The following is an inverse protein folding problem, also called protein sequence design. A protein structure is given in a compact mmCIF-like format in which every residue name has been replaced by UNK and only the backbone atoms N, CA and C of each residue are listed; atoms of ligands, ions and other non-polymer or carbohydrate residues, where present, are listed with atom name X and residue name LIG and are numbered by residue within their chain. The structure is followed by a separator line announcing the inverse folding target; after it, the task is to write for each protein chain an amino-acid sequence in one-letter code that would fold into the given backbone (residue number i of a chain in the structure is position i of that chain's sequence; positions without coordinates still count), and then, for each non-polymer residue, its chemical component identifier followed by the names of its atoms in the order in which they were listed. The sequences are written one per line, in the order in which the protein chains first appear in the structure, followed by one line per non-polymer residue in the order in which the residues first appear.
data_IF_753957066592
#
_entry.id   IF_753957066592
#
_cell.length_a   1.000
_cell.length_b   1.000
_cell.length_c   1.000
_cell.angle_alpha   90.00
_cell.angle_beta   90.00
_cell.angle_gamma   90.00
#
_symmetry.space_group_name_H-M   'P 1'
#
loop_
_entity.id
_entity.type
_entity.pdbx_description
1 polymer ?
#
# COMPACT_ATOMS: atom_id res chain seq x y z
N UNK A 1 -22.71 12.02 13.21
CA UNK A 1 -21.85 10.38 13.57
C UNK A 1 -23.00 9.50 14.05
N UNK A 2 -22.29 8.31 13.78
CA UNK A 2 -23.18 6.69 13.90
C UNK A 2 -22.26 6.72 15.71
N UNK A 3 -23.60 6.33 16.40
CA UNK A 3 -22.91 6.24 17.80
C UNK A 3 -23.64 4.71 18.06
N UNK A 4 -22.76 3.85 18.74
CA UNK A 4 -22.93 2.73 19.11
C UNK A 4 -23.23 1.68 18.29
N UNK A 5 -24.41 0.48 18.70
CA UNK A 5 -24.43 -0.34 17.51
C UNK A 5 -24.61 -0.53 16.34
N UNK A 6 -25.27 1.01 15.89
CA UNK A 6 -25.16 1.10 14.42
C UNK A 6 -24.15 1.14 13.52
N UNK A 7 -23.45 2.04 14.18
CA UNK A 7 -21.55 2.28 13.61
C UNK A 7 -21.20 0.70 13.90
N UNK A 8 -21.37 0.05 14.56
CA UNK A 8 -20.82 -1.70 14.47
C UNK A 8 -21.05 -2.17 13.36
N UNK A 9 -22.01 -2.64 13.45
CA UNK A 9 -23.04 -2.55 12.23
C UNK A 9 -22.58 -2.51 10.75
N UNK A 10 -22.67 -0.97 10.74
CA UNK A 10 -22.11 -0.30 9.54
C UNK A 10 -20.46 -0.74 9.16
N UNK A 11 -20.11 -0.75 10.31
CA UNK A 11 -18.22 -1.09 10.10
C UNK A 11 -18.31 -2.46 10.05
N UNK A 12 -18.94 -3.61 10.58
CA UNK A 12 -19.32 -4.82 10.10
C UNK A 12 -19.59 -5.48 8.36
N UNK A 13 -20.65 -4.49 8.19
CA UNK A 13 -20.79 -4.66 6.90
C UNK A 13 -20.02 -4.19 5.74
N UNK A 14 -20.00 -2.66 6.12
CA UNK A 14 -19.01 -2.30 4.71
C UNK A 14 -17.52 -2.43 5.36
N UNK A 15 -17.15 -3.44 6.01
CA UNK A 15 -14.90 -2.73 6.79
C UNK A 15 -15.07 -1.91 7.77
N UNK A 16 -13.53 -1.95 8.25
CA UNK A 16 -13.21 -1.33 9.37
C UNK A 16 -13.34 -0.16 9.16
N UNK A 17 -15.26 0.46 9.64
CA UNK A 17 -14.59 1.93 10.18
C UNK A 17 -14.46 2.98 9.92
N UNK A 18 -13.37 3.06 8.03
CA UNK A 18 -13.57 4.12 7.38
C UNK A 18 -14.21 4.47 6.63
N UNK A 19 -15.47 4.29 7.03
CA UNK A 19 -16.09 4.79 5.71
C UNK A 19 -16.59 6.38 5.36
N UNK A 20 -15.68 7.55 6.00
CA UNK A 20 -15.53 8.57 5.97
C UNK A 20 -16.67 9.50 6.63
N UNK A 21 -17.37 8.64 7.52
CA UNK A 21 -18.07 9.49 8.16
C UNK A 21 -19.34 9.87 7.70
N UNK A 22 -19.94 8.98 6.57
CA UNK A 22 -21.40 8.94 6.26
C UNK A 22 -22.68 8.94 7.30
N UNK A 23 -23.27 9.61 6.94
CA UNK A 23 -24.35 9.76 8.34
C UNK A 23 -25.65 8.43 7.66
N UNK A 24 -26.65 8.57 8.45
CA UNK A 24 -27.37 7.58 8.38
C UNK A 24 -28.55 7.95 7.60
N UNK A 25 -28.17 9.21 6.68
CA UNK A 25 -29.09 9.75 5.68
C UNK A 25 -28.40 9.33 4.33
N UNK A 26 -27.06 8.72 4.03
CA UNK A 26 -26.14 8.69 3.03
C UNK A 26 -27.06 7.69 2.34
N UNK A 27 -27.73 8.33 1.03
CA UNK A 27 -28.30 7.68 -0.34
C UNK A 27 -30.02 7.39 0.09
N UNK A 28 -30.06 8.41 1.35
CA UNK A 28 -31.26 8.24 1.40
C UNK A 28 -32.68 9.69 1.15
N UNK A 29 -33.79 10.10 1.31
CA UNK A 29 -34.20 11.37 1.34
C UNK A 29 -34.34 11.81 2.01
N UNK A 30 -33.20 12.33 3.34
CA UNK A 30 -33.02 12.70 4.19
C UNK A 30 -31.69 13.25 3.95
N UNK A 31 -30.83 13.15 2.80
CA UNK A 31 -29.76 13.23 2.42
C UNK A 31 -29.66 15.10 1.60
N UNK A 32 -29.67 15.63 2.84
CA UNK A 32 -30.21 17.24 2.10
C UNK A 32 -28.97 17.93 2.61
N UNK A 33 -29.12 18.78 2.00
CA UNK A 33 -28.07 20.04 2.33
C UNK A 33 -27.34 20.64 3.44
N UNK A 34 -28.94 20.15 4.63
CA UNK A 34 -28.65 20.54 5.65
C UNK A 34 -27.70 19.93 6.69
N UNK A 35 -27.60 18.58 6.19
CA UNK A 35 -26.72 17.94 6.63
C UNK A 35 -25.31 18.06 6.87
N UNK A 36 -25.28 19.17 5.39
CA UNK A 36 -23.43 19.21 5.30
C UNK A 36 -22.94 20.32 6.42
N UNK A 37 -22.09 20.34 7.10
CA UNK A 37 -21.40 21.25 7.50
C UNK A 37 -20.51 22.20 6.98
N UNK A 38 -20.64 23.88 6.87
CA UNK A 38 -19.85 24.48 5.95
C UNK A 38 -18.85 25.16 6.58
N UNK A 39 -18.32 24.86 7.82
CA UNK A 39 -17.18 24.93 8.18
C UNK A 39 -15.74 24.16 8.09
N UNK A 40 -17.09 22.51 7.87
CA UNK A 40 -15.61 21.28 7.89
C UNK A 40 -15.77 21.28 5.62
N UNK A 41 -16.75 21.60 5.25
CA UNK A 41 -16.82 21.59 3.93
C UNK A 41 -15.55 22.94 3.41
N UNK A 42 -15.45 23.66 3.99
CA UNK A 42 -14.32 24.90 3.34
C UNK A 42 -13.36 23.84 4.03
N UNK A 43 -12.99 23.59 5.31
CA UNK A 43 -11.73 22.91 5.22
C UNK A 43 -11.33 21.74 4.22
N UNK A 44 -12.12 20.78 4.04
CA UNK A 44 -12.04 19.64 3.23
C UNK A 44 -11.63 20.59 1.85
N UNK A 45 -12.00 21.59 1.38
CA UNK A 45 -11.57 22.21 -0.05
C UNK A 45 -10.57 22.58 0.07
N UNK A 46 -10.02 23.18 1.05
CA UNK A 46 -8.67 24.09 1.33
C UNK A 46 -7.75 23.07 1.03
N UNK A 47 -8.04 21.65 2.06
CA UNK A 47 -6.76 20.54 1.92
C UNK A 47 -6.73 20.17 0.67
N UNK A 48 -7.83 19.40 0.10
CA UNK A 48 -7.77 18.90 -1.74
C UNK A 48 -7.13 19.97 -2.55
N UNK A 49 -7.66 21.09 -2.33
CA UNK A 49 -7.03 22.40 -3.01
C UNK A 49 -5.71 22.62 -2.75
N UNK A 50 -4.82 22.17 -1.81
CA UNK A 50 -3.66 22.51 -1.12
C UNK A 50 -2.65 20.97 -1.78
N UNK A 51 -3.65 19.91 -1.99
CA UNK A 51 -2.82 18.92 -2.53
C UNK A 51 -2.59 19.23 -3.79
N UNK A 52 -3.77 19.39 -4.83
CA UNK A 52 -3.47 19.61 -5.77
C UNK A 52 -2.56 20.84 -6.29
N UNK A 53 -2.48 21.79 -5.29
CA UNK A 53 -1.76 22.85 -5.72
C UNK A 53 -0.04 22.07 -5.67
N UNK A 54 0.34 21.27 -5.00
CA UNK A 54 1.39 20.94 -4.70
C UNK A 54 1.55 19.75 -5.86
N UNK A 55 0.66 18.70 -6.28
CA UNK A 55 0.93 17.72 -7.20
C UNK A 55 0.97 18.54 -8.87
N UNK A 56 0.60 19.87 -8.56
CA UNK A 56 0.59 20.49 -10.39
C UNK A 56 1.66 21.31 -10.47
N UNK A 57 2.01 21.86 -9.26
CA UNK A 57 2.84 23.26 -9.32
C UNK A 57 4.41 22.69 -8.54
N UNK A 58 4.12 21.82 -7.70
CA UNK A 58 5.95 21.60 -7.03
C UNK A 58 6.76 21.16 -8.16
N UNK A 59 8.18 21.25 -7.85
CA UNK A 59 9.39 20.63 -8.87
C UNK A 59 9.31 19.13 -8.56
N UNK A 60 8.50 18.71 -7.72
CA UNK A 60 8.47 17.07 -7.03
C UNK A 60 7.26 17.33 -5.98
N UNK A 61 7.26 15.69 -6.76
CA UNK A 61 5.62 15.30 -6.30
C UNK A 61 5.94 15.21 -4.51
N UNK A 62 5.24 15.51 -3.88
CA UNK A 62 4.52 15.52 -2.27
C UNK A 62 4.89 14.00 -2.02
N UNK A 63 5.60 13.03 -2.89
CA UNK A 63 5.95 11.54 -2.12
C UNK A 63 7.29 11.26 -1.97
N UNK A 64 7.21 10.52 -0.41
CA UNK A 64 8.81 10.23 -0.19
C UNK A 64 9.00 8.25 -0.64
N UNK A 65 9.54 8.30 -2.22
CA UNK A 65 9.98 7.21 -2.50
C UNK A 65 10.98 6.32 -1.72
N UNK A 66 11.67 6.42 -0.72
CA UNK A 66 12.34 5.90 -0.14
C UNK A 66 11.68 5.40 1.03
N UNK A 67 10.59 6.48 1.57
CA UNK A 67 9.70 6.22 3.01
C UNK A 67 8.89 5.09 2.43
N UNK A 68 8.27 4.80 0.85
CA UNK A 68 7.40 3.75 0.72
C UNK A 68 7.84 2.36 0.57
N UNK A 69 9.56 2.54 0.05
CA UNK A 69 10.51 1.53 0.12
C UNK A 69 10.74 0.66 1.61
N UNK A 70 11.21 1.81 2.70
CA UNK A 70 10.90 1.22 4.11
C UNK A 70 9.59 0.59 4.66
N UNK A 71 8.27 1.42 4.04
CA UNK A 71 7.22 0.43 4.76
C UNK A 71 6.83 -0.83 4.35
N UNK A 72 7.57 -0.89 2.87
CA UNK A 72 6.99 -1.96 1.87
C UNK A 72 8.07 -2.89 2.76
N UNK A 73 9.41 -2.50 3.08
CA UNK A 73 10.30 -3.62 3.93
C UNK A 73 9.72 -3.89 5.83
N UNK A 74 8.88 -3.29 6.21
CA UNK A 74 8.82 -3.37 6.93
C UNK A 74 7.58 -4.31 7.20
N UNK A 75 6.71 -3.74 6.25
CA UNK A 75 5.10 -4.87 6.23
C UNK A 75 6.06 -6.63 5.54
N UNK A 76 7.29 -6.61 4.43
CA UNK A 76 7.75 -7.62 4.46
C UNK A 76 8.51 -8.97 5.54
N UNK A 77 8.79 -8.00 6.29
CA UNK A 77 9.42 -8.12 7.89
C UNK A 77 8.33 -9.04 8.81
N UNK A 78 7.21 -8.20 8.74
CA UNK A 78 6.18 -8.93 9.78
C UNK A 78 5.45 -9.90 9.14
N UNK A 79 5.77 -10.23 7.95
CA UNK A 79 5.16 -11.44 6.53
C UNK A 79 6.44 -12.31 7.16
N UNK A 80 7.69 -11.97 7.17
CA UNK A 80 8.77 -13.42 7.19
C UNK A 80 8.76 -13.60 9.04
N UNK A 81 8.23 -12.81 9.92
CA UNK A 81 8.13 -13.35 11.13
C UNK A 81 7.47 -14.28 11.41
N UNK A 82 5.92 -13.81 11.08
CA UNK A 82 4.79 -14.77 10.84
C UNK A 82 4.57 -15.80 9.98
N UNK A 83 5.48 -15.72 9.32
CA UNK A 83 5.83 -17.17 8.21
C UNK A 83 7.03 -18.25 8.93
N UNK A 84 8.26 -18.15 9.79
CA UNK A 84 8.74 -18.32 10.62
C UNK A 84 9.65 -19.32 8.94
N UNK A 85 10.26 -20.21 9.64
CA UNK A 85 10.93 -21.12 8.46
C UNK A 85 9.96 -21.27 7.02
N UNK A 86 8.69 -21.24 6.98
CA UNK A 86 7.91 -21.84 5.57
C UNK A 86 8.93 -21.06 4.44
N UNK A 87 8.92 -19.81 5.08
CA UNK A 87 9.48 -18.46 3.24
C UNK A 87 10.84 -18.25 4.12
N UNK A 88 11.54 -17.44 2.88
CA UNK A 88 13.37 -16.82 3.53
C UNK A 88 13.17 -15.28 2.02
N UNK A 89 12.64 -14.32 2.92
CA UNK A 89 12.43 -12.96 2.44
C UNK A 89 13.64 -12.08 2.61
N UNK A 90 14.98 -12.80 2.94
CA UNK A 90 15.68 -11.94 3.81
C UNK A 90 16.42 -11.13 2.25
N UNK A 91 16.58 -12.05 1.13
CA UNK A 91 16.91 -11.29 -0.49
C UNK A 91 16.08 -9.92 -0.50
N UNK A 92 15.39 -10.06 -0.41
CA UNK A 92 14.12 -9.22 -0.59
C UNK A 92 14.36 -8.21 0.26
N UNK A 93 14.04 -8.51 1.76
CA UNK A 93 14.72 -6.88 2.59
C UNK A 93 16.30 -6.34 2.34
N UNK A 94 16.97 -7.16 1.58
CA UNK A 94 18.40 -6.66 1.41
C UNK A 94 18.53 -5.78 0.29
N UNK A 95 17.80 -6.36 -0.09
CA UNK A 95 17.68 -5.64 -2.29
C UNK A 95 16.48 -3.91 -1.38
N UNK A 96 15.82 -4.04 -0.91
CA UNK A 96 14.97 -3.04 -0.14
C UNK A 96 15.61 -1.75 0.14
N UNK A 97 16.35 -2.71 1.45
CA UNK A 97 17.29 -1.61 1.75
C UNK A 97 18.77 -1.14 0.91
N UNK A 98 18.92 -1.58 0.38
CA UNK A 98 19.59 -0.92 -0.95
C UNK A 98 18.93 -0.17 -1.85
N UNK A 99 17.46 -0.34 -2.01
CA UNK A 99 17.08 0.45 -2.92
C UNK A 99 16.58 1.62 -1.97
N UNK A 100 16.27 1.70 -0.68
CA UNK A 100 16.18 3.14 0.06
C UNK A 100 17.40 4.21 -0.18
N UNK A 101 19.02 3.47 0.18
CA UNK A 101 20.02 4.04 0.00
C UNK A 101 20.74 4.56 -1.07
N UNK A 102 20.08 4.06 -2.07
CA UNK A 102 19.99 4.42 -3.81
C UNK A 102 18.71 5.27 -3.96
N UNK A 103 18.05 5.45 -3.36
CA UNK A 103 17.31 6.69 -3.31
C UNK A 103 17.79 7.51 -2.36
N UNK A 104 17.76 7.88 -1.42
CA UNK A 104 18.30 8.97 -0.18
C UNK A 104 19.71 9.30 -1.11
N UNK A 105 20.85 8.78 -2.17
CA UNK A 105 21.33 9.05 -2.43
C UNK A 105 21.37 10.21 -3.42
N UNK A 106 20.30 9.63 -4.03
CA UNK A 106 19.63 10.28 -5.49
C UNK A 106 19.19 11.33 -5.20
N UNK A 107 18.53 11.42 -3.92
CA UNK A 107 17.99 13.07 -3.41
C UNK A 107 18.96 14.18 -3.15
N UNK A 108 19.99 13.44 -2.66
CA UNK A 108 21.27 14.27 -2.43
C UNK A 108 22.32 15.12 -4.16
N UNK A 109 22.38 14.39 -4.87
CA UNK A 109 22.98 14.36 -6.38
C UNK A 109 22.22 14.50 -7.26
N UNK A 110 21.27 14.42 -7.82
CA UNK A 110 20.32 14.42 -8.90
C UNK A 110 19.39 15.97 -8.46
N UNK A 111 19.43 16.36 -9.82
CA UNK A 111 18.44 17.76 -10.18
C UNK A 111 17.65 16.95 -10.02
N UNK A 112 16.32 18.05 -9.25
CA UNK A 112 15.02 18.00 -9.08
C UNK A 112 14.08 16.46 -10.04
N UNK A 113 14.59 17.13 -11.43
CA UNK A 113 13.60 16.44 -12.76
C UNK A 113 13.76 15.39 -12.45
N UNK A 114 15.38 15.22 -12.74
CA UNK A 114 16.03 13.46 -12.84
C UNK A 114 15.66 13.04 -11.33
N UNK A 115 15.72 13.01 -10.65
CA UNK A 115 15.37 12.54 -8.99
C UNK A 115 13.54 12.37 -9.51
N UNK A 116 12.84 13.47 -9.42
CA UNK A 116 11.33 12.91 -9.81
C UNK A 116 10.83 11.73 -10.98
N UNK A 117 11.57 11.93 -11.92
CA UNK A 117 11.31 10.84 -12.96
C UNK A 117 11.82 8.84 -12.33
N UNK A 118 12.99 9.48 -11.86
CA UNK A 118 13.81 8.08 -11.66
C UNK A 118 12.44 7.94 -9.91
N UNK A 119 11.97 8.34 -8.93
CA UNK A 119 10.99 7.89 -8.05
C UNK A 119 10.00 7.48 -9.14
N UNK A 120 9.40 8.54 -9.53
CA UNK A 120 8.06 7.73 -10.65
C UNK A 120 8.47 5.84 -10.89
N UNK A 121 9.47 5.90 -11.24
CA UNK A 121 10.33 4.63 -12.45
C UNK A 121 10.31 3.58 -11.17
N UNK A 122 10.67 3.70 -10.22
CA UNK A 122 10.91 3.16 -8.54
C UNK A 122 9.32 2.97 -8.09
N UNK A 123 8.76 3.45 -7.97
CA UNK A 123 7.31 3.41 -7.51
C UNK A 123 7.06 2.67 -8.25
N UNK A 124 7.05 2.60 -9.58
CA UNK A 124 5.71 1.65 -10.58
C UNK A 124 6.28 0.63 -10.68
N UNK A 125 7.36 0.31 -10.14
CA UNK A 125 7.74 -1.34 -9.69
C UNK A 125 7.70 -1.73 -7.82
N UNK A 126 7.19 -0.84 -7.07
CA UNK A 126 7.49 -0.70 -5.84
C UNK A 126 5.75 -1.41 -5.32
N UNK A 127 4.74 -0.42 -6.35
CA UNK A 127 3.61 -0.26 -5.39
C UNK A 127 2.86 -1.42 -5.86
N UNK A 128 3.00 -2.22 -7.08
CA UNK A 128 2.32 -3.93 -7.70
C UNK A 128 2.94 -4.43 -6.48
N UNK A 129 3.44 -4.47 -6.02
CA UNK A 129 4.27 -5.75 -4.96
C UNK A 129 3.62 -5.08 -3.61
N UNK A 130 3.18 -3.76 -2.90
CA UNK A 130 2.81 -3.71 -1.81
C UNK A 130 1.41 -3.82 -1.60
N UNK A 131 0.32 -3.51 -3.18
CA UNK A 131 -0.93 -3.22 -2.98
C UNK A 131 -1.58 -4.25 -3.84
N UNK A 132 -1.01 -5.17 -4.31
CA UNK A 132 -1.63 -6.39 -5.51
C UNK A 132 -1.36 -7.56 -5.54
N UNK A 133 -2.83 -8.08 -5.41
CA UNK A 133 -2.99 -10.10 -5.26
C UNK A 133 -2.27 -10.71 -6.35
N UNK A 134 -2.75 -10.18 -7.19
CA UNK A 134 -2.20 -11.70 -8.52
C UNK A 134 -1.66 -10.60 -9.18
N UNK A 135 -2.52 -10.18 -9.77
CA UNK A 135 -1.86 -9.20 -11.48
C UNK A 135 -2.38 -7.57 -10.84
N UNK A 136 -1.76 -6.90 -11.86
CA UNK A 136 -1.59 -5.48 -11.63
C UNK A 136 -2.84 -4.55 -11.81
N UNK A 137 -4.10 -5.53 -12.33
CA UNK A 137 -5.63 -5.29 -12.44
C UNK A 137 -6.42 -6.08 -11.20
N UNK A 138 -5.23 -6.79 -10.25
CA UNK A 138 -6.26 -7.53 -9.31
C UNK A 138 -5.94 -6.56 -7.77
N UNK A 139 -6.30 -5.51 -7.75
CA UNK A 139 -5.85 -4.67 -6.71
C UNK A 139 -7.35 -4.35 -6.16
N UNK A 140 -6.76 -4.05 -4.07
CA UNK A 140 -7.62 -4.52 -3.16
C UNK A 140 -8.34 -2.89 -3.16
N UNK A 141 -9.47 -2.56 -3.71
CA UNK A 141 -10.20 -1.15 -4.36
C UNK A 141 -10.35 -0.74 -3.03
N UNK A 142 -10.76 -1.18 -2.26
CA UNK A 142 -11.90 -1.06 -0.53
C UNK A 142 -10.62 -1.21 0.48
N UNK A 143 -9.12 -1.38 0.14
CA UNK A 143 -8.40 -1.27 1.00
C UNK A 143 -8.83 -2.67 2.62
N UNK A 144 -9.29 -3.59 2.04
CA UNK A 144 -9.85 -4.46 2.55
C UNK A 144 -8.44 -5.62 2.93
N UNK A 145 -7.81 -5.78 2.06
CA UNK A 145 -6.63 -7.31 2.31
C UNK A 145 -5.33 -5.91 3.19
N UNK A 146 -4.60 -7.31 3.68
CA UNK A 146 -3.51 -6.66 4.18
C UNK A 146 -2.27 -5.97 3.77
N UNK A 147 -1.45 -5.57 3.80
CA UNK A 147 -0.44 -5.00 3.06
C UNK A 147 0.50 -5.99 2.54
N UNK A 148 0.69 -6.41 1.56
CA UNK A 148 1.33 -7.45 0.64
C UNK A 148 0.23 -8.45 0.20
N UNK A 149 -0.82 -7.94 -0.06
CA UNK A 149 -2.31 -8.89 -0.14
C UNK A 149 -1.78 -10.17 -0.83
N UNK A 150 -0.50 -10.19 -1.51
CA UNK A 150 -0.19 -11.96 -2.05
C UNK A 150 0.62 -12.91 -0.79
N UNK A 151 0.58 -12.47 0.09
CA UNK A 151 1.18 -13.42 1.15
C UNK A 151 0.10 -13.98 2.00
N UNK A 152 -0.91 -13.08 1.83
CA UNK A 152 -2.15 -13.74 2.72
C UNK A 152 -2.45 -15.01 2.87
N UNK A 153 -1.73 -15.71 2.17
CA UNK A 153 -1.81 -17.36 2.20
C UNK A 153 -0.45 -18.15 3.32
N UNK A 154 -0.07 -17.22 4.07
CA UNK A 154 0.86 -17.38 5.03
C UNK A 154 -0.32 -17.78 6.07
N UNK A 155 -1.43 -16.93 6.42
CA UNK A 155 -2.62 -17.56 7.36
C UNK A 155 -2.70 -18.12 7.44
N UNK A 156 -3.17 -19.22 6.24
CA UNK A 156 -3.74 -20.37 5.96
C UNK A 156 -2.45 -21.30 6.82
N UNK A 157 -1.59 -21.53 6.36
CA UNK A 157 -0.09 -22.51 6.55
C UNK A 157 -0.07 -23.52 7.89
N UNK A 158 -0.90 -22.65 9.26
CA UNK A 158 -0.77 -23.18 10.54
C UNK A 158 -2.16 -24.27 9.89
N UNK A 159 -3.13 -24.38 9.03
CA UNK A 159 -4.26 -24.86 9.23
C UNK A 159 -4.55 -25.84 7.91
N UNK A 160 -3.22 -25.96 7.04
CA UNK A 160 -2.87 -26.79 6.15
C UNK A 160 -2.19 -27.83 6.41
N UNK A 161 -2.20 -28.83 5.59
CA UNK A 161 -1.81 -30.24 5.95
C UNK A 161 -1.21 -31.04 4.55
N UNK A 162 -0.16 -32.09 4.28
CA UNK A 162 0.05 -32.90 3.20
C UNK A 162 0.17 -32.01 2.20
N UNK A 163 -1.05 -32.92 1.34
CA UNK A 163 -0.98 -31.98 -0.12
C UNK A 163 -1.34 -30.53 -0.45
N UNK A 164 -1.77 -30.29 0.42
CA UNK A 164 -2.60 -28.44 0.28
C UNK A 164 -1.62 -28.12 0.73
N UNK A 165 -0.94 -28.30 2.54
CA UNK A 165 0.24 -27.34 2.87
C UNK A 165 1.67 -27.06 1.48
N UNK A 166 1.69 -28.48 0.69
CA UNK A 166 2.60 -28.04 -0.45
C UNK A 166 2.70 -27.30 -1.31
N UNK A 167 1.34 -27.48 -2.06
CA UNK A 167 0.91 -26.46 -2.99
C UNK A 167 0.64 -25.02 -2.52
N UNK A 168 0.05 -24.11 -1.36
CA UNK A 168 0.65 -23.28 -0.33
C UNK A 168 1.96 -22.75 -0.26
N UNK A 169 2.81 -23.78 -0.59
CA UNK A 169 4.42 -23.22 -0.16
C UNK A 169 4.61 -23.20 -1.56
N UNK A 170 4.26 -24.22 -2.55
CA UNK A 170 5.03 -23.75 -3.96
C UNK A 170 4.48 -22.29 -4.40
N UNK A 171 2.87 -21.95 -4.33
CA UNK A 171 2.43 -21.27 -4.42
C UNK A 171 2.82 -19.63 -3.44
N UNK A 172 3.56 -19.66 -2.70
CA UNK A 172 4.42 -18.64 -1.71
C UNK A 172 5.59 -18.55 -2.35
N UNK A 173 6.23 -19.27 -2.91
CA UNK A 173 7.73 -19.71 -3.33
C UNK A 173 7.46 -19.04 -4.70
N UNK A 174 6.51 -18.83 -5.61
CA UNK A 174 6.38 -17.81 -6.79
C UNK A 174 6.45 -16.46 -6.35
N UNK A 175 5.28 -16.09 -5.36
CA UNK A 175 5.14 -14.56 -4.59
C UNK A 175 6.70 -14.40 -4.49
N UNK A 176 7.75 -15.09 -3.67
CA UNK A 176 8.87 -14.58 -3.40
C UNK A 176 9.79 -14.40 -4.42
N UNK A 177 9.84 -14.88 -5.04
CA UNK A 177 10.32 -14.77 -6.58
C UNK A 177 9.88 -13.49 -6.94
N UNK A 178 8.58 -13.18 -7.67
CA UNK A 178 8.35 -12.03 -8.05
C UNK A 178 8.21 -10.46 -7.56
N UNK A 179 8.31 -10.83 -6.12
CA UNK A 179 9.15 -10.09 -4.83
C UNK A 179 10.29 -9.29 -5.64
N UNK A 180 11.04 -10.90 -5.10
CA UNK A 180 12.91 -10.88 -5.80
C UNK A 180 12.68 -9.98 -7.15
N UNK A 181 11.92 -10.20 -8.01
CA UNK A 181 12.18 -9.81 -9.20
C UNK A 181 11.93 -7.91 -9.24
N UNK A 182 10.65 -8.00 -8.70
CA UNK A 182 10.33 -6.62 -8.69
C UNK A 182 11.41 -5.58 -7.87
N UNK A 183 11.73 -5.89 -6.77
CA UNK A 183 12.81 -5.34 -5.94
C UNK A 183 13.81 -5.00 -6.70
N UNK A 184 14.45 -6.22 -7.73
CA UNK A 184 15.63 -5.97 -8.06
C UNK A 184 15.98 -4.91 -9.51
N UNK A 185 14.52 -5.12 -10.45
CA UNK A 185 14.11 -4.15 -11.26
C UNK A 185 14.40 -2.22 -10.63
N UNK A 186 13.46 -2.48 -9.65
CA UNK A 186 13.36 -1.48 -8.90
C UNK A 186 14.90 -0.83 -8.81
N UNK A 187 15.97 -1.67 -7.83
CA UNK A 187 17.12 -1.35 -7.88
C UNK A 187 17.90 -0.79 -8.58
N UNK A 188 17.83 -1.63 -9.67
CA UNK A 188 18.76 -1.10 -11.08
C UNK A 188 18.00 0.25 -11.68
N UNK A 189 16.98 0.19 -11.65
CA UNK A 189 16.23 1.72 -11.93
C UNK A 189 16.43 2.91 -11.42
N UNK A 190 16.96 2.67 -9.70
CA UNK A 190 17.53 3.65 -8.91
C UNK A 190 19.17 3.87 -9.01
N UNK A 191 20.15 3.05 -9.47
CA UNK A 191 20.81 2.99 -9.71
C UNK A 191 21.47 3.52 -11.58
N UNK A 192 20.36 4.00 -12.48
CA UNK A 192 20.86 4.27 -13.49
C UNK A 192 20.71 5.95 -13.67
#
# INVERSE_FOLDING_TARGET
PFEGAAADAFGKMFGSGRTGGFGAWWHTRTDTPDKLDPENLARDVRVFASVLAHALFDERLPVDAAAEVLELRDELKAWQEKAGDSLDLSEVLARLDLLAEALKAAARSDDPKRFEKRSRRVLSEIIPLAYVEGSVYSHDEALRAPPVPMLRLVDELATLSGHERNAALVSLRRVVNRLKAGAARALDVARA
#
